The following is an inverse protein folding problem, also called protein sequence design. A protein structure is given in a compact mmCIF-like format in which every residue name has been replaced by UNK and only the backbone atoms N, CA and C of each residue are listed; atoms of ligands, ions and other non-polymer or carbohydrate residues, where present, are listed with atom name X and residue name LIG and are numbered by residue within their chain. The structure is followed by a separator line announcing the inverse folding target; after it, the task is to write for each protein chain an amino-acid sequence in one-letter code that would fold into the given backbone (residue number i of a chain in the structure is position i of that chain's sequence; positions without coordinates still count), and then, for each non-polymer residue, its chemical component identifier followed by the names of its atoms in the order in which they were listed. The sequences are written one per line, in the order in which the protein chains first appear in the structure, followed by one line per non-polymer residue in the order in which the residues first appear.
data_IF_527328502622
#
_entry.id   IF_527328502622
#
_cell.length_a   1.000
_cell.length_b   1.000
_cell.length_c   1.000
_cell.angle_alpha   90.00
_cell.angle_beta   90.00
_cell.angle_gamma   90.00
#
_symmetry.space_group_name_H-M   'P 1'
#
loop_
_entity.id
_entity.type
_entity.pdbx_description
1 polymer ?
#
# COMPACT_ATOMS: atom_id res chain seq x y z
N UNK A 1 13.08 1.20 -29.22
CA UNK A 1 13.05 -0.11 -28.98
C UNK A 1 11.70 0.29 -27.68
N UNK A 2 10.47 -0.44 -28.32
CA UNK A 2 9.44 -0.64 -27.82
C UNK A 2 9.09 -1.67 -26.51
N UNK A 3 9.86 -1.60 -25.39
CA UNK A 3 10.22 -3.28 -24.35
C UNK A 3 8.53 -3.54 -24.33
N UNK A 4 8.40 -4.66 -24.92
CA UNK A 4 7.69 -5.44 -24.83
C UNK A 4 6.94 -6.14 -23.54
N UNK A 5 7.96 -6.47 -22.54
CA UNK A 5 8.33 -7.21 -21.48
C UNK A 5 7.95 -6.11 -20.28
N UNK A 6 7.77 -4.93 -20.54
CA UNK A 6 7.91 -3.69 -19.24
C UNK A 6 6.70 -3.58 -19.60
N UNK A 7 6.07 -3.16 -20.99
CA UNK A 7 4.47 -3.25 -21.18
C UNK A 7 3.51 -3.98 -20.06
N UNK A 8 4.02 -5.44 -20.30
CA UNK A 8 3.32 -6.62 -20.08
C UNK A 8 3.58 -6.67 -18.28
N UNK A 9 4.28 -6.39 -17.81
CA UNK A 9 4.83 -6.00 -16.56
C UNK A 9 3.95 -4.82 -15.81
N UNK A 10 3.61 -3.53 -16.52
CA UNK A 10 3.19 -2.98 -15.91
C UNK A 10 1.65 -2.82 -16.38
N UNK A 11 1.31 -3.05 -17.26
CA UNK A 11 0.05 -4.14 -17.37
C UNK A 11 -0.51 -4.29 -16.69
N UNK A 12 0.04 -5.68 -16.07
CA UNK A 12 -0.32 -6.84 -15.02
C UNK A 12 0.11 -6.62 -13.97
N UNK A 13 0.43 -5.42 -13.40
CA UNK A 13 0.92 -4.91 -11.72
C UNK A 13 -0.11 -3.62 -11.49
N UNK A 14 -0.46 -2.57 -12.82
CA UNK A 14 -1.62 -1.70 -12.36
C UNK A 14 -2.98 -2.21 -12.87
N UNK A 15 -2.73 -3.66 -13.08
CA UNK A 15 -4.30 -4.40 -13.04
C UNK A 15 -4.70 -4.62 -11.96
N UNK A 16 -3.30 -5.25 -11.21
CA UNK A 16 -3.42 -5.80 -10.04
C UNK A 16 -3.73 -4.62 -8.94
N UNK A 17 -3.13 -3.99 -9.42
CA UNK A 17 -2.75 -2.71 -7.99
C UNK A 17 -4.54 -2.06 -8.26
N UNK A 18 -5.03 -1.62 -10.02
CA UNK A 18 -6.47 -1.24 -9.82
C UNK A 18 -7.42 -2.16 -9.38
N UNK A 19 -7.17 -3.61 -9.44
CA UNK A 19 -8.48 -4.41 -8.18
C UNK A 19 -8.19 -4.32 -6.92
N UNK A 20 -6.95 -4.27 -6.47
CA UNK A 20 -6.72 -4.01 -5.26
C UNK A 20 -6.85 -2.70 -4.68
N UNK A 21 -7.13 -1.68 -5.15
CA UNK A 21 -7.86 0.11 -5.01
C UNK A 21 -9.18 -0.10 -5.42
N UNK A 22 -9.99 -0.95 -6.69
CA UNK A 22 -11.19 -1.06 -6.66
C UNK A 22 -11.68 -2.09 -5.57
N UNK A 23 -11.31 -3.37 -5.42
CA UNK A 23 -11.59 -3.75 -4.34
C UNK A 23 -11.60 -3.47 -2.53
N UNK A 24 -10.64 -2.40 -2.37
CA UNK A 24 -10.52 -1.41 -1.18
C UNK A 24 -11.78 -0.42 -1.30
N UNK A 25 -12.19 0.37 -2.63
CA UNK A 25 -12.92 0.98 -2.58
C UNK A 25 -14.31 0.39 -2.71
N UNK A 26 -14.40 -0.63 -3.09
CA UNK A 26 -15.62 -2.10 -2.85
C UNK A 26 -16.03 -1.80 -1.41
N UNK A 27 -15.00 -1.71 -0.32
CA UNK A 27 -14.93 -2.29 0.68
C UNK A 27 -15.03 -0.81 1.79
N UNK A 28 -14.58 0.40 0.88
CA UNK A 28 -15.02 1.80 1.17
C UNK A 28 -15.77 2.74 0.39
N UNK A 29 -16.63 2.22 -0.08
CA UNK A 29 -17.68 3.08 -1.69
C UNK A 29 -18.70 2.71 -0.68
N UNK A 30 -18.78 4.10 0.53
CA UNK A 30 -20.55 4.62 0.61
C UNK A 30 -21.38 4.82 -0.71
N UNK A 31 -21.97 3.76 -0.56
CA UNK A 31 -23.92 3.90 -1.63
C UNK A 31 -24.53 3.07 -0.99
N UNK A 32 -24.59 2.96 0.07
CA UNK A 32 -25.61 1.96 0.65
C UNK A 32 -25.26 0.90 1.30
N UNK A 33 -24.89 1.10 2.63
CA UNK A 33 -24.75 -0.31 3.14
C UNK A 33 -23.59 -0.84 3.88
N UNK A 34 -22.72 0.01 4.41
CA UNK A 34 -22.11 -0.43 5.81
C UNK A 34 -22.77 -1.47 6.48
N UNK A 35 -23.56 -2.21 6.88
CA UNK A 35 -24.06 -2.81 7.39
C UNK A 35 -23.26 -2.90 8.72
N UNK A 36 -23.64 -1.73 9.78
CA UNK A 36 -22.85 -1.44 11.24
C UNK A 36 -22.61 -3.17 11.59
N UNK A 37 -21.28 -3.53 12.02
CA UNK A 37 -20.95 -4.53 12.52
C UNK A 37 -21.67 -5.27 13.66
N UNK A 38 -22.64 -4.62 14.26
CA UNK A 38 -23.83 -4.89 14.75
C UNK A 38 -24.97 -5.62 13.62
N UNK A 39 -25.05 -6.72 13.79
CA UNK A 39 -26.20 -7.27 13.08
C UNK A 39 -27.45 -7.44 13.86
N UNK A 40 -28.49 -7.78 13.32
CA UNK A 40 -30.03 -7.42 14.05
C UNK A 40 -30.91 -8.23 13.64
N UNK A 41 -31.51 -8.97 14.21
CA UNK A 41 -32.11 -9.51 13.76
C UNK A 41 -33.79 -8.41 12.75
N UNK A 42 -34.62 -9.30 12.23
CA UNK A 42 -36.59 -8.90 11.90
C UNK A 42 -36.97 -7.61 13.72
N UNK A 43 -36.49 -8.32 14.32
CA UNK A 43 -36.70 -7.50 15.95
C UNK A 43 -36.19 -6.60 16.10
N UNK A 44 -35.00 -5.76 15.78
CA UNK A 44 -34.50 -5.07 15.73
C UNK A 44 -33.14 -5.47 16.93
N UNK A 45 -32.63 -6.30 16.96
CA UNK A 45 -32.24 -7.48 18.66
C UNK A 45 -30.91 -7.50 17.96
N UNK A 46 -29.75 -7.03 18.59
CA UNK A 46 -28.38 -7.07 18.05
C UNK A 46 -28.16 -8.68 18.40
N UNK A 47 -27.20 -9.23 17.74
CA UNK A 47 -27.25 -10.89 17.30
C UNK A 47 -25.99 -11.27 16.92
N UNK A 48 -24.91 -10.21 16.07
CA UNK A 48 -23.42 -10.52 15.53
C UNK A 48 -23.35 -9.10 15.54
N UNK A 49 -21.44 -9.54 16.10
CA UNK A 49 -20.46 -8.20 15.93
C UNK A 49 -19.66 -8.72 14.77
N UNK A 50 -19.61 -8.02 13.91
CA UNK A 50 -18.77 -8.78 12.66
C UNK A 50 -17.64 -7.50 12.59
N UNK A 51 -16.15 -8.42 13.31
CA UNK A 51 -15.15 -7.44 13.13
C UNK A 51 -14.71 -7.09 11.81
N UNK A 52 -14.65 -5.78 11.55
CA UNK A 52 -14.37 -5.21 10.39
C UNK A 52 -12.43 -5.64 10.16
N UNK A 53 -12.32 -5.81 8.28
CA UNK A 53 -11.38 -6.41 8.44
C UNK A 53 -10.24 -5.00 8.31
N UNK A 54 -9.41 -5.39 9.41
CA UNK A 54 -7.91 -4.36 9.74
C UNK A 54 -7.27 -3.69 8.51
N UNK A 55 -7.02 -2.24 8.77
CA UNK A 55 -5.96 -2.24 7.57
C UNK A 55 -4.73 -2.35 6.79
N UNK A 56 -3.88 -2.50 8.46
CA UNK A 56 -2.92 -2.69 8.75
C UNK A 56 -2.87 -4.68 8.04
N UNK A 57 -4.01 -5.35 8.31
CA UNK A 57 -3.70 -6.62 8.23
C UNK A 57 -4.06 -6.52 6.31
N UNK A 58 -4.66 -5.79 5.42
CA UNK A 58 -4.96 -5.89 4.41
C UNK A 58 -3.69 -4.94 3.45
N UNK A 59 -2.98 -4.09 3.71
CA UNK A 59 -1.77 -3.74 3.72
C UNK A 59 -0.88 -4.80 3.78
N UNK A 60 -0.60 -5.24 4.72
CA UNK A 60 0.63 -6.95 4.68
C UNK A 60 0.25 -7.58 3.69
N UNK A 61 -1.21 -8.48 3.56
CA UNK A 61 -1.47 -9.04 2.97
C UNK A 61 -1.42 -8.80 1.04
N UNK A 62 -1.09 -7.31 0.71
CA UNK A 62 -1.03 -6.75 -0.60
C UNK A 62 0.23 -6.31 -1.09
N UNK A 63 1.01 -6.33 0.08
CA UNK A 63 2.25 -5.86 0.24
C UNK A 63 3.47 -7.17 0.28
N UNK A 64 3.10 -8.20 1.05
CA UNK A 64 3.93 -9.07 1.41
C UNK A 64 4.27 -9.85 -0.45
N UNK A 65 3.32 -10.49 -1.00
CA UNK A 65 3.26 -11.34 -1.65
C UNK A 65 4.18 -10.50 -3.13
N UNK A 66 3.74 -8.76 -3.42
CA UNK A 66 4.11 -8.66 -4.32
C UNK A 66 5.95 -7.74 -4.30
N UNK A 67 6.43 -7.45 -2.81
CA UNK A 67 7.64 -7.18 -1.90
C UNK A 67 8.52 -9.02 -2.81
N UNK A 68 8.28 -10.08 -2.53
CA UNK A 68 9.04 -11.58 -2.36
C UNK A 68 9.19 -11.18 -3.88
N UNK A 69 8.54 -11.04 -4.72
CA UNK A 69 8.36 -11.48 -5.81
C UNK A 69 9.01 -10.21 -6.86
N UNK A 70 9.05 -8.97 -6.39
CA UNK A 70 9.61 -8.25 -6.97
C UNK A 70 11.15 -8.17 -6.26
N UNK A 71 11.72 -8.90 -5.56
CA UNK A 71 12.82 -8.20 -4.93
C UNK A 71 13.98 -8.59 -5.42
N UNK A 72 14.42 -8.82 -6.68
CA UNK A 72 15.38 -8.95 -7.25
C UNK A 72 15.68 -8.39 -9.11
N UNK A 73 13.87 -7.76 -9.10
CA UNK A 73 13.91 -6.38 -9.98
C UNK A 73 13.26 -5.41 -9.23
N UNK A 74 14.54 -4.03 -9.82
CA UNK A 74 14.53 -3.04 -8.87
C UNK A 74 13.25 -1.76 -9.64
N UNK A 75 12.62 -2.39 -10.93
CA UNK A 75 11.66 -1.50 -11.12
C UNK A 75 10.42 -1.94 -10.57
N UNK A 76 10.59 -2.68 -10.17
CA UNK A 76 8.76 -3.51 -9.28
C UNK A 76 9.25 -2.72 -8.26
N UNK A 77 10.76 -3.28 -7.61
CA UNK A 77 10.81 -2.56 -5.83
C UNK A 77 10.99 -1.01 -5.82
N UNK A 78 10.94 0.21 -6.41
CA UNK A 78 10.92 1.24 -7.03
C UNK A 78 9.14 1.49 -7.15
N UNK A 79 8.45 0.69 -7.91
CA UNK A 79 6.91 1.32 -8.37
C UNK A 79 6.36 0.81 -7.07
N UNK A 80 6.65 -0.34 -5.89
CA UNK A 80 5.78 -0.53 -4.33
C UNK A 80 6.02 0.67 -3.83
N UNK A 81 7.44 1.20 -3.99
CA UNK A 81 7.88 2.20 -3.13
C UNK A 81 6.94 3.80 -3.82
N UNK A 82 6.47 4.09 -4.57
CA UNK A 82 5.79 4.91 -5.20
C UNK A 82 4.59 4.56 -4.97
N UNK A 83 4.20 3.28 -5.01
CA UNK A 83 2.35 3.26 -4.65
C UNK A 83 2.34 3.81 -2.89
N UNK A 84 3.36 3.34 -1.91
CA UNK A 84 3.38 3.34 -0.89
C UNK A 84 3.49 5.11 -0.37
N UNK A 85 3.95 5.68 -1.32
CA UNK A 85 4.26 7.34 -1.46
C UNK A 85 3.06 7.36 -1.27
N UNK A 86 1.90 7.11 -2.87
CA UNK A 86 0.90 8.00 -3.03
C UNK A 86 -0.07 7.15 -2.00
N UNK A 87 -0.11 6.37 -1.62
CA UNK A 87 -1.25 5.80 -0.63
C UNK A 87 -1.14 6.77 0.56
N UNK A 88 0.29 7.39 1.24
CA UNK A 88 0.39 8.39 2.29
C UNK A 88 -0.33 9.85 2.04
N UNK A 89 -0.35 10.19 0.96
CA UNK A 89 -1.43 11.65 0.53
C UNK A 89 -2.93 11.43 0.74
N UNK A 90 -2.94 10.07 0.66
CA UNK A 90 -5.08 9.66 1.07
C UNK A 90 -5.32 9.89 2.72
N UNK A 91 -3.65 9.42 3.63
CA UNK A 91 -4.65 9.53 4.84
C UNK A 91 -3.48 10.02 5.81
N UNK A 92 -3.81 10.82 6.82
CA UNK A 92 -3.23 11.37 7.88
C UNK A 92 -3.33 10.75 9.57
N UNK A 93 -3.96 9.39 9.22
CA UNK A 93 -4.04 8.87 10.35
C UNK A 93 -2.33 8.19 10.90
N UNK A 94 -1.66 8.52 11.59
CA UNK A 94 -0.41 8.14 12.00
C UNK A 94 -0.27 6.53 12.65
N UNK A 95 -1.30 5.46 12.63
CA UNK A 95 -0.80 4.54 12.71
C UNK A 95 -1.32 3.46 11.21
N UNK A 96 -1.73 3.85 10.06
CA UNK A 96 -2.19 4.00 8.73
C UNK A 96 -0.30 4.18 8.21
N UNK A 97 -0.07 5.54 8.43
CA UNK A 97 1.07 5.92 7.92
C UNK A 97 2.84 4.92 8.72
N UNK A 98 2.48 4.87 10.36
CA UNK A 98 3.07 3.64 10.56
C UNK A 98 3.57 2.27 9.79
N UNK A 99 2.33 2.02 9.46
CA UNK A 99 1.81 0.55 8.94
C UNK A 99 2.65 1.06 7.34
N UNK A 100 2.37 1.42 6.79
CA UNK A 100 3.03 2.38 5.04
C UNK A 100 4.45 2.22 4.93
N UNK A 101 5.03 2.94 6.46
CA UNK A 101 6.62 2.77 6.24
C UNK A 101 6.85 1.62 6.73
N UNK A 102 6.33 1.08 7.56
CA UNK A 102 7.26 -0.44 8.13
C UNK A 102 7.26 -1.52 6.72
N UNK A 103 6.40 -0.82 5.79
CA UNK A 103 6.16 -1.77 4.60
C UNK A 103 7.25 -1.35 2.89
N UNK A 104 8.02 0.32 3.27
CA UNK A 104 8.88 0.77 2.99
C UNK A 104 10.20 0.35 3.48
N UNK A 105 10.58 0.26 4.51
CA UNK A 105 11.67 -0.11 5.75
C UNK A 105 11.84 -1.95 5.29
N UNK A 106 10.51 -2.69 4.71
CA UNK A 106 11.15 -4.10 4.20
C UNK A 106 11.25 -4.02 3.02
N UNK A 107 10.71 -3.58 2.23
CA UNK A 107 11.10 -3.24 1.00
C UNK A 107 12.38 -2.80 0.61
N UNK A 108 12.96 -1.77 1.40
CA UNK A 108 14.15 -1.59 1.01
C UNK A 108 15.44 -2.38 1.99
N UNK A 109 15.39 -3.11 2.75
CA UNK A 109 15.67 -4.29 3.08
C UNK A 109 16.02 -5.25 2.16
N UNK A 110 15.03 -5.78 1.66
CA UNK A 110 14.68 -6.84 0.74
C UNK A 110 15.84 -6.80 -0.67
N UNK A 111 15.52 -5.26 -1.42
CA UNK A 111 16.16 -4.89 -2.36
C UNK A 111 17.75 -5.04 -1.95
N UNK A 112 18.22 -4.94 -0.68
CA UNK A 112 19.89 -4.87 -0.94
C UNK A 112 20.35 -6.21 -0.68
N UNK A 113 19.42 -7.00 -0.10
CA UNK A 113 19.72 -8.95 -0.61
C UNK A 113 19.24 -9.36 -1.69
N UNK A 114 18.58 -8.80 -2.34
CA UNK A 114 17.97 -9.35 -3.76
C UNK A 114 18.45 -8.83 -5.17
N UNK A 115 18.90 -7.51 -5.14
CA UNK A 115 19.57 -7.23 -6.05
C UNK A 115 20.72 -6.80 -6.39
N UNK A 116 21.55 -7.61 -7.37
CA UNK A 116 23.18 -7.66 -7.06
C UNK A 116 23.86 -6.36 -7.94
N UNK A 117 23.21 -5.56 -8.74
CA UNK A 117 23.81 -4.29 -9.38
C UNK A 117 23.39 -3.01 -8.43
N UNK A 118 24.33 -2.79 -7.71
CA UNK A 118 24.89 -1.78 -7.30
C UNK A 118 23.80 0.04 -7.38
N UNK A 119 23.85 0.26 -8.53
CA UNK A 119 23.06 1.17 -9.11
C UNK A 119 21.79 1.04 -8.98
N UNK A 120 20.85 -0.19 -9.70
CA UNK A 120 19.93 -0.62 -9.16
C UNK A 120 19.59 -0.45 -7.37
N UNK A 121 20.30 -0.26 -6.55
CA UNK A 121 20.28 -0.13 -5.42
C UNK A 121 19.80 0.72 -4.53
N UNK A 122 20.71 1.84 -5.45
CA UNK A 122 21.01 3.16 -4.89
C UNK A 122 19.56 3.89 -5.46
N UNK A 123 19.05 3.40 -7.04
CA UNK A 123 17.97 3.94 -7.05
C UNK A 123 16.46 3.65 -6.14
N UNK A 124 16.46 2.23 -5.78
CA UNK A 124 15.31 1.66 -4.91
C UNK A 124 16.07 3.02 -3.57
N UNK A 125 16.67 3.12 -3.17
CA UNK A 125 17.26 3.75 -2.03
C UNK A 125 16.48 5.08 -2.21
N UNK A 126 16.74 6.02 -3.26
CA UNK A 126 16.68 7.54 -3.67
C UNK A 126 14.92 7.53 -3.57
N UNK A 127 14.23 6.12 -4.05
CA UNK A 127 12.52 5.98 -4.08
C UNK A 127 12.49 6.41 -3.04
N UNK A 128 12.79 5.35 -1.54
CA UNK A 128 12.53 5.13 -0.71
C UNK A 128 12.30 6.74 0.69
N UNK A 129 13.87 6.97 0.49
CA UNK A 129 14.38 8.70 0.84
C UNK A 129 12.99 9.46 0.69
N UNK A 130 12.38 9.52 -0.89
CA UNK A 130 11.26 10.24 -1.34
C UNK A 130 9.97 9.93 -0.40
N UNK A 131 9.46 8.59 -0.20
CA UNK A 131 8.47 7.66 0.46
C UNK A 131 8.87 8.58 2.17
N UNK A 132 9.63 8.13 2.83
CA UNK A 132 9.77 8.73 4.17
C UNK A 132 9.50 9.99 4.49
N UNK A 133 10.26 11.02 3.21
CA UNK A 133 10.00 12.70 3.30
C UNK A 133 8.39 12.99 3.51
N UNK A 134 7.84 12.29 2.45
CA UNK A 134 6.34 12.51 2.78
C UNK A 134 5.29 12.15 3.85
N UNK A 135 6.49 10.69 4.22
CA UNK A 135 5.43 10.82 5.70
C UNK A 135 5.89 11.53 6.60
N UNK A 136 6.74 12.26 6.57
CA UNK A 136 7.56 12.76 7.42
C UNK A 136 6.80 14.32 7.68
N UNK A 137 6.48 14.86 6.05
CA UNK A 137 5.89 16.02 5.99
C UNK A 137 4.29 16.15 6.28
N UNK A 138 3.46 15.19 6.78
CA UNK A 138 2.47 15.42 6.93
C UNK A 138 2.29 15.59 8.46
N UNK A 139 3.18 15.28 8.96
CA UNK A 139 3.57 15.64 10.50
C UNK A 139 3.76 17.04 10.62
N UNK A 140 4.51 17.66 9.76
CA UNK A 140 4.79 19.04 10.37
C UNK A 140 3.24 19.83 9.28
N UNK A 141 2.51 19.62 8.82
CA UNK A 141 1.27 20.27 8.68
C UNK A 141 0.23 20.29 9.38
N UNK A 142 0.57 20.21 10.68
CA UNK A 142 -0.35 20.42 11.87
C UNK A 142 -0.08 21.39 12.56
N UNK A 143 0.42 22.47 12.28
CA UNK A 143 0.11 23.90 12.29
C UNK A 143 -0.55 24.52 12.05
N UNK A 144 -1.67 25.46 11.98
CA UNK A 144 -2.83 25.87 11.18
C UNK A 144 -4.09 25.16 10.86
N UNK A 145 -4.97 25.15 12.37
CA UNK A 145 -6.32 25.75 12.35
C UNK A 145 -6.67 25.27 13.92
#
# INVERSE_FOLDING_TARGET
MHDTGNQIVLGTFISTFIYCLLVLRTIHGEGDGYESPYRYDKNKKLRFIAKGVDFQGLVERAFNQIRQYGKSDAGVTIRLLEAIATIATYTNNSKYQASLRHHADMILQDSHEGLSQEQDRKDVEDSYYQVIKNLNNDDNNKDWD
#
